data_IF_838044354293
#
_entry.id   IF_838044354293
#
_cell.length_a   1.000
_cell.length_b   1.000
_cell.length_c   1.000
_cell.angle_alpha   90.00
_cell.angle_beta   90.00
_cell.angle_gamma   90.00
#
_symmetry.space_group_name_H-M   'P 1'
#
loop_
_entity.id
_entity.type
_entity.pdbx_description
1 polymer ?
#
# COMPACT_ATOMS: atom_id res chain seq x y z
N UNK A 1 4.40 7.88 -10.31
CA UNK A 1 4.83 8.76 -9.00
C UNK A 1 6.29 8.08 -8.44
N UNK A 2 7.09 8.95 -7.94
CA UNK A 2 7.73 8.87 -7.12
C UNK A 2 7.06 8.23 -5.78
N UNK A 3 7.25 6.91 -5.17
CA UNK A 3 6.84 6.16 -4.03
C UNK A 3 7.51 7.20 -2.88
N UNK A 4 8.83 7.92 -3.18
CA UNK A 4 9.47 8.36 -1.98
C UNK A 4 8.94 9.67 -1.55
N UNK A 5 9.12 10.74 -2.61
CA UNK A 5 8.54 11.74 -2.49
C UNK A 5 7.00 12.06 -1.85
N UNK A 6 6.39 10.72 -2.51
CA UNK A 6 5.01 10.76 -2.43
C UNK A 6 4.76 10.56 -0.66
N UNK A 7 5.63 9.36 -0.92
CA UNK A 7 5.35 8.95 0.84
C UNK A 7 6.02 10.30 1.82
N UNK A 8 6.92 10.89 1.91
CA UNK A 8 7.06 12.08 2.26
C UNK A 8 6.15 13.37 2.61
N UNK A 9 5.39 13.05 1.68
CA UNK A 9 4.06 14.21 1.83
C UNK A 9 2.83 13.62 1.95
N UNK A 10 3.16 12.28 2.43
CA UNK A 10 1.79 11.53 2.32
C UNK A 10 1.01 11.94 4.05
N UNK A 11 -0.10 12.45 3.78
CA UNK A 11 -0.67 12.94 5.62
C UNK A 11 -1.12 11.99 5.97
N UNK A 12 -1.63 10.70 5.67
CA UNK A 12 -2.36 9.71 6.39
C UNK A 12 -1.63 8.32 6.33
N UNK A 13 -0.95 8.15 7.32
CA UNK A 13 0.14 6.81 7.29
C UNK A 13 -0.63 6.20 8.51
N UNK A 14 -0.04 4.76 8.41
CA UNK A 14 -0.22 3.82 8.88
C UNK A 14 0.39 3.63 10.40
N UNK A 15 -0.91 3.50 11.49
CA UNK A 15 -0.24 3.21 12.48
C UNK A 15 0.91 2.70 13.23
N UNK A 16 1.73 3.63 14.27
CA UNK A 16 3.56 2.36 14.65
C UNK A 16 3.07 1.75 15.71
N UNK A 17 3.51 0.60 15.08
CA UNK A 17 3.77 -0.30 16.27
C UNK A 17 5.17 -1.02 16.22
N UNK A 18 5.61 -0.96 17.17
CA UNK A 18 7.48 -1.18 17.34
C UNK A 18 7.97 -0.76 16.56
N UNK A 19 8.64 0.70 16.71
CA UNK A 19 8.90 1.53 15.56
C UNK A 19 8.83 0.93 14.33
N UNK A 20 7.70 0.47 13.58
CA UNK A 20 7.30 -0.20 12.37
C UNK A 20 6.15 0.08 12.11
N UNK A 21 6.00 0.73 10.52
CA UNK A 21 4.23 0.66 10.30
C UNK A 21 3.92 0.54 8.75
N UNK A 22 2.88 0.26 8.25
CA UNK A 22 2.55 -0.09 6.78
C UNK A 22 2.32 1.25 6.28
N UNK A 23 1.60 1.59 5.27
CA UNK A 23 1.30 2.45 4.62
C UNK A 23 0.98 2.27 3.27
N UNK A 24 -0.45 2.60 2.79
CA UNK A 24 -1.00 2.41 1.24
C UNK A 24 -0.75 4.15 0.70
N UNK A 25 -0.32 4.06 -0.53
CA UNK A 25 -0.16 5.35 -1.16
C UNK A 25 -1.10 5.41 -2.28
N UNK A 26 -1.90 6.73 -3.10
CA UNK A 26 -1.93 6.65 -4.04
C UNK A 26 -1.90 7.86 -4.61
N UNK A 27 -2.12 8.16 -6.12
CA UNK A 27 -2.12 9.76 -6.43
C UNK A 27 -3.55 10.52 -6.66
N UNK A 28 -4.74 9.84 -6.36
CA UNK A 28 -6.10 10.38 -6.49
C UNK A 28 -6.98 9.08 -5.58
N UNK A 29 -7.42 9.39 -4.69
CA UNK A 29 -8.81 8.56 -3.84
C UNK A 29 -10.07 8.68 -4.79
N UNK A 30 -10.41 9.79 -5.34
CA UNK A 30 -11.85 10.22 -6.21
C UNK A 30 -11.23 9.87 -7.84
N UNK A 31 -12.71 8.80 -8.18
CA UNK A 31 -11.93 8.04 -9.55
C UNK A 31 -13.76 7.91 -10.46
N UNK A 32 -13.19 7.88 -11.86
CA UNK A 32 -14.82 7.20 -12.17
C UNK A 32 -14.74 5.77 -12.29
N UNK A 33 -16.22 5.73 -13.41
CA UNK A 33 -16.29 4.14 -13.22
C UNK A 33 -15.42 3.76 -14.43
N UNK A 34 -14.70 2.71 -14.26
CA UNK A 34 -13.72 2.08 -15.42
C UNK A 34 -12.31 2.77 -15.42
N UNK A 35 -12.55 3.57 -14.25
CA UNK A 35 -10.62 4.39 -14.11
C UNK A 35 -10.05 3.15 -13.17
N UNK A 36 -8.56 3.46 -13.24
CA UNK A 36 -7.72 2.60 -13.18
C UNK A 36 -6.65 3.61 -11.51
N UNK A 37 -7.09 3.15 -10.33
CA UNK A 37 -6.19 3.03 -8.99
C UNK A 37 -5.15 2.13 -9.20
N UNK A 38 -3.77 3.14 -8.99
CA UNK A 38 -2.72 2.05 -8.42
C UNK A 38 -2.38 2.93 -6.97
N UNK A 39 -1.86 1.26 -6.50
CA UNK A 39 -1.50 1.80 -5.12
C UNK A 39 0.39 1.12 -5.08
N UNK A 40 0.81 2.07 -4.22
CA UNK A 40 2.02 1.82 -3.86
C UNK A 40 1.93 1.67 -2.58
N UNK A 41 3.22 0.57 -1.98
CA UNK A 41 3.17 -0.21 -0.52
C UNK A 41 4.01 0.31 -0.16
N UNK A 42 4.14 0.83 1.28
CA UNK A 42 5.53 1.53 1.71
C UNK A 42 5.52 0.58 3.43
N UNK A 43 6.96 0.21 3.61
CA UNK A 43 6.94 -0.61 5.43
C UNK A 43 7.91 0.99 5.50
N UNK A 44 8.05 1.36 6.66
CA UNK A 44 8.69 1.87 7.54
C UNK A 44 9.28 1.61 8.41
N UNK A 45 10.64 1.43 8.92
CA UNK A 45 11.28 1.14 10.49
C UNK A 45 11.51 2.66 10.83
N UNK A 46 11.59 3.46 11.94
CA UNK A 46 11.63 4.70 12.83
C UNK A 46 12.23 4.85 13.55
N UNK A 47 12.59 3.36 14.10
CA UNK A 47 13.67 3.14 15.31
C UNK A 47 15.14 2.94 14.70
N UNK A 48 16.37 2.58 15.11
CA UNK A 48 17.92 2.08 14.71
C UNK A 48 18.07 0.73 15.17
N UNK A 49 18.61 -0.26 14.44
CA UNK A 49 18.78 -1.36 14.98
C UNK A 49 17.39 -2.68 14.16
N UNK A 50 16.87 -2.30 13.44
CA UNK A 50 16.29 -3.39 12.34
C UNK A 50 17.07 -3.37 11.21
N UNK A 51 16.80 -4.25 10.00
CA UNK A 51 17.29 -4.43 8.96
C UNK A 51 15.98 -4.04 7.96
N UNK A 52 16.14 -3.16 6.67
CA UNK A 52 15.21 -3.08 5.50
C UNK A 52 15.90 -3.77 4.19
N UNK A 53 14.93 -4.39 3.14
CA UNK A 53 15.25 -5.47 2.55
C UNK A 53 14.75 -4.14 1.27
N UNK A 54 15.38 -3.30 0.81
CA UNK A 54 15.07 -2.27 -0.18
C UNK A 54 15.29 -2.87 -1.47
N UNK A 55 15.22 -4.24 -1.77
CA UNK A 55 15.60 -4.74 -2.98
C UNK A 55 14.25 -5.60 -3.78
N UNK A 56 14.43 -5.47 -4.93
CA UNK A 56 13.42 -5.87 -5.83
C UNK A 56 11.81 -5.58 -5.97
N UNK A 57 10.84 -6.11 -6.45
CA UNK A 57 9.39 -6.23 -6.55
C UNK A 57 8.77 -7.07 -5.56
N UNK A 58 8.66 -7.19 -4.20
CA UNK A 58 8.24 -7.61 -3.57
C UNK A 58 6.86 -7.83 -3.83
N UNK A 59 6.36 -9.05 -3.50
CA UNK A 59 5.13 -9.43 -3.52
C UNK A 59 4.19 -8.66 -2.43
N UNK A 60 3.13 -8.27 -2.51
CA UNK A 60 1.96 -7.89 -1.70
C UNK A 60 1.12 -8.93 -1.49
N UNK A 61 0.65 -9.16 0.19
CA UNK A 61 0.37 -10.35 0.89
C UNK A 61 -0.86 -9.54 1.70
N UNK A 62 -1.66 -10.11 1.86
CA UNK A 62 -2.57 -9.13 3.18
C UNK A 62 -3.28 -8.13 2.88
N UNK A 63 -3.38 -8.23 1.63
CA UNK A 63 -4.14 -6.94 1.48
C UNK A 63 -5.37 -7.57 1.14
N UNK A 64 -6.60 -6.18 1.49
CA UNK A 64 -8.02 -6.44 1.75
C UNK A 64 -8.64 -5.10 1.34
N UNK A 65 -9.82 -5.59 -0.06
CA UNK A 65 -10.64 -4.73 -0.54
C UNK A 65 -12.12 -5.10 0.01
N UNK A 66 -12.69 -3.92 0.81
CA UNK A 66 -14.11 -4.36 1.76
C UNK A 66 -14.04 -5.10 2.59
N UNK A 67 -13.10 -5.56 3.12
CA UNK A 67 -12.85 -6.48 4.05
C UNK A 67 -12.85 -7.68 3.17
N UNK A 68 -12.42 -7.61 1.80
CA UNK A 68 -12.02 -9.03 1.16
C UNK A 68 -10.84 -9.25 1.00
N UNK A 69 -10.15 -10.04 0.72
CA UNK A 69 -8.68 -10.60 0.23
C UNK A 69 -8.87 -10.43 -1.07
N UNK A 70 -7.53 -9.32 -1.37
CA UNK A 70 -7.39 -9.34 -3.22
C UNK A 70 -6.18 -9.46 -3.20
N UNK A 71 -5.19 -9.86 -2.43
CA UNK A 71 -3.86 -10.62 -2.11
C UNK A 71 -3.63 -11.76 -1.53
N UNK A 72 -2.87 -12.83 -1.54
CA UNK A 72 -2.36 -14.12 -0.62
C UNK A 72 -2.40 -13.64 0.84
N UNK A 73 -3.06 -14.27 1.55
CA UNK A 73 -2.48 -14.50 2.61
C UNK A 73 -0.76 -14.29 3.17
N UNK A 74 -0.83 -13.36 4.02
CA UNK A 74 1.31 -13.56 4.32
C UNK A 74 1.58 -14.55 4.55
N UNK A 75 2.59 -14.97 4.47
CA UNK A 75 3.63 -16.09 5.13
C UNK A 75 3.46 -15.86 6.80
N UNK A 76 4.01 -16.58 7.51
CA UNK A 76 3.95 -16.41 9.03
C UNK A 76 5.43 -15.76 8.91
N UNK A 77 4.73 -14.35 10.10
CA UNK A 77 6.09 -13.60 11.01
C UNK A 77 6.17 -12.73 9.72
N UNK A 78 7.38 -12.23 9.84
CA UNK A 78 8.11 -11.01 9.05
C UNK A 78 8.60 -11.21 7.59
N UNK A 79 8.56 -12.22 7.44
CA UNK A 79 8.50 -13.00 5.91
C UNK A 79 8.17 -12.35 4.46
N UNK A 80 7.00 -11.92 5.18
CA UNK A 80 5.98 -11.37 4.11
C UNK A 80 6.84 -10.20 3.77
N UNK A 81 7.62 -9.41 4.69
CA UNK A 81 8.01 -8.56 4.21
C UNK A 81 9.51 -7.99 3.58
N UNK A 82 9.84 -9.69 3.21
CA UNK A 82 11.33 -9.88 2.48
C UNK A 82 11.22 -10.21 1.21
N UNK A 83 12.45 -9.82 0.73
CA UNK A 83 12.07 -10.77 -0.91
C UNK A 83 12.22 -12.13 -0.92
N UNK A 84 11.92 -12.77 -1.85
CA UNK A 84 11.94 -14.18 -2.79
C UNK A 84 13.15 -14.72 -2.35
N UNK A 85 13.57 -13.94 -3.12
CA UNK A 85 15.40 -13.48 -3.15
C UNK A 85 15.95 -12.78 -2.94
N UNK A 86 17.06 -13.18 -2.52
CA UNK A 86 17.90 -11.78 -2.44
C UNK A 86 19.40 -12.28 -2.15
N UNK A 87 19.97 -10.99 -3.11
CA UNK A 87 21.56 -11.29 -3.76
C UNK A 87 22.31 -9.93 -3.34
N UNK A 88 21.64 -9.09 -2.26
CA UNK A 88 22.21 -8.10 -1.34
C UNK A 88 20.54 -6.79 -1.13
N UNK A 89 20.75 -5.84 -0.97
CA UNK A 89 21.74 -4.87 0.18
C UNK A 89 20.90 -4.50 0.97
N UNK A 90 21.02 -4.82 2.26
CA UNK A 90 20.31 -4.40 3.60
C UNK A 90 20.89 -2.68 3.74
N UNK A 91 19.38 -2.10 3.86
CA UNK A 91 19.99 -0.69 4.65
C UNK A 91 19.92 -0.88 6.08
N UNK A 92 20.43 -0.32 6.67
CA UNK A 92 20.19 0.00 8.14
C UNK A 92 19.10 1.30 8.49
N UNK A 93 18.22 0.71 9.53
CA UNK A 93 17.13 1.52 9.89
C UNK A 93 17.88 2.73 11.02
N UNK A 94 17.13 4.15 10.73
CA UNK A 94 15.45 4.27 10.23
C UNK A 94 15.77 4.59 8.87
N UNK A 95 14.78 4.24 8.01
CA UNK A 95 14.11 3.96 6.77
C UNK A 95 13.19 3.87 6.25
N UNK A 96 12.67 3.49 4.92
CA UNK A 96 11.81 3.01 4.42
C UNK A 96 11.77 2.04 2.92
N UNK A 97 11.28 1.15 3.02
CA UNK A 97 11.21 0.66 2.06
C UNK A 97 10.09 0.18 1.10
N UNK A 98 10.10 0.79 0.20
CA UNK A 98 9.04 0.82 -1.03
C UNK A 98 9.30 0.20 -2.09
N UNK A 99 10.37 -0.89 -2.07
CA UNK A 99 10.45 -1.84 -3.42
C UNK A 99 9.06 -2.89 -3.36
N UNK A 100 7.90 -2.69 -3.31
CA UNK A 100 6.73 -3.77 -3.47
C UNK A 100 6.41 -3.42 -4.51
N UNK A 101 5.48 -4.40 -4.98
CA UNK A 101 4.75 -4.69 -6.03
C UNK A 101 3.62 -3.74 -6.19
N UNK A 102 2.96 -2.80 -7.21
CA UNK A 102 1.90 -1.86 -6.73
C UNK A 102 0.87 -2.23 -7.35
N UNK A 103 0.09 -2.41 -6.78
CA UNK A 103 -1.38 -3.59 -7.06
C UNK A 103 -2.43 -2.31 -7.60
N UNK A 104 -3.42 -2.93 -8.64
CA UNK A 104 -3.97 -2.42 -9.27
C UNK A 104 -5.52 -2.68 -9.43
N UNK A 105 -6.44 -1.61 -9.06
CA UNK A 105 -7.76 -2.00 -9.41
C UNK A 105 -8.45 -0.99 -10.50
N UNK A 106 -9.79 -1.70 -10.89
CA UNK A 106 -10.58 -0.96 -11.46
C UNK A 106 -11.95 -0.97 -11.16
N UNK A 107 -12.46 -0.09 -10.84
CA UNK A 107 -14.25 -0.21 -10.38
C UNK A 107 -15.03 0.76 -11.10
N UNK A 108 -16.29 -0.64 -11.27
CA UNK A 108 -17.05 -0.05 -12.66
C UNK A 108 -18.30 -0.14 -12.36
N UNK A 109 -18.29 0.45 -11.05
CA UNK A 109 -19.54 1.06 -10.15
C UNK A 109 -19.66 2.08 -9.28
N UNK A 110 -20.35 3.33 -9.26
CA UNK A 110 -19.66 4.49 -8.37
C UNK A 110 -20.11 3.64 -7.05
N UNK A 111 -19.23 4.18 -5.68
CA UNK A 111 -19.87 3.40 -4.09
C UNK A 111 -18.10 4.50 -3.51
N UNK A 112 -18.23 3.86 -2.54
CA UNK A 112 -17.25 4.42 -1.40
C UNK A 112 -16.23 2.91 -1.30
N UNK A 113 -15.42 2.67 -1.58
CA UNK A 113 -14.60 1.72 -1.54
C UNK A 113 -13.49 1.90 -0.21
N UNK A 114 -12.98 1.05 0.67
CA UNK A 114 -11.96 0.90 1.95
C UNK A 114 -11.11 0.09 1.44
N UNK A 115 -9.43 0.04 1.06
CA UNK A 115 -8.49 -0.66 1.26
C UNK A 115 -7.48 -0.72 2.09
N UNK A 116 -6.97 -1.97 2.26
CA UNK A 116 -6.49 -2.03 3.75
C UNK A 116 -5.31 -3.36 3.45
N UNK A 117 -3.95 -2.85 4.28
CA UNK A 117 -2.99 -4.01 3.91
C UNK A 117 -2.75 -4.23 5.42
N UNK A 118 -2.66 -5.81 6.10
CA UNK A 118 -2.20 -6.31 7.09
C UNK A 118 -0.85 -7.63 7.37
N UNK A 119 -0.18 -7.18 8.05
CA UNK A 119 0.88 -8.36 7.57
C UNK A 119 1.29 -8.40 9.32
N UNK A 120 0.55 -9.59 9.84
CA UNK A 120 0.25 -10.08 11.10
C UNK A 120 -0.34 -8.79 12.09
N UNK A 121 0.24 -8.62 13.25
CA UNK A 121 -0.16 -7.07 13.66
C UNK A 121 -0.03 -5.40 13.45
N UNK A 122 1.34 -5.79 12.18
CA UNK A 122 1.22 -4.36 11.56
C UNK A 122 0.19 -3.96 10.67
N UNK A 123 -0.73 -3.09 10.52
CA UNK A 123 -1.45 -2.61 9.97
C UNK A 123 -1.81 -1.20 9.40
N UNK A 124 -1.84 -1.43 8.02
CA UNK A 124 -2.07 0.01 6.95
C UNK A 124 -2.58 1.01 7.62
N UNK A 125 -2.80 2.28 7.03
CA UNK A 125 -3.94 3.64 7.09
C UNK A 125 -5.00 2.56 5.99
N UNK A 126 -6.27 3.19 6.51
CA UNK A 126 -7.35 2.64 5.22
C UNK A 126 -7.16 3.49 4.43
N UNK A 127 -7.04 3.59 2.99
CA UNK A 127 -7.30 4.18 2.22
C UNK A 127 -8.90 3.98 1.33
N UNK A 128 -9.26 5.19 1.64
CA UNK A 128 -10.79 5.30 1.38
C UNK A 128 -10.69 5.70 -0.36
N UNK A 129 -11.68 4.97 -1.05
CA UNK A 129 -11.74 5.64 -2.18
C UNK A 129 -13.16 5.79 -2.81
N UNK A 130 -13.68 7.04 -3.14
CA UNK A 130 -14.68 7.20 -3.80
C UNK A 130 -14.71 7.10 -5.56
N UNK A 131 -15.44 6.19 -5.82
CA UNK A 131 -16.15 5.82 -7.24
C UNK A 131 -17.44 7.09 -7.90
N UNK A 132 -17.20 7.95 -8.50
CA UNK A 132 -18.36 9.04 -8.54
C UNK A 132 -19.03 8.64 -9.43
N UNK A 133 -20.49 8.43 -9.64
CA UNK A 133 -21.26 8.60 -10.79
C UNK A 133 -20.55 9.15 -12.18
N UNK A 134 -20.93 8.59 -13.18
CA UNK A 134 -20.82 9.43 -14.25
C UNK A 134 -21.63 10.54 -14.38
N UNK A 135 -20.99 11.86 -15.19
CA UNK A 135 -21.80 12.83 -14.99
C UNK A 135 -22.54 12.99 -16.27
N UNK A 136 -23.96 12.53 -15.67
CA UNK A 136 -24.52 12.96 -17.24
C UNK A 136 -24.99 14.04 -17.16
N UNK A 137 -23.54 15.19 -17.93
CA UNK A 137 -23.83 15.67 -18.82
C UNK A 137 -25.23 16.50 -19.45
N UNK A 138 -26.23 16.36 -19.13
CA UNK A 138 -27.07 16.78 -20.13
C UNK A 138 -27.30 17.82 -21.30
N UNK A 139 -26.91 16.75 -22.36
CA UNK A 139 -26.78 17.60 -23.63
C UNK A 139 -28.37 17.94 -24.21
N UNK A 140 -28.85 18.85 -23.76
CA UNK A 140 -30.02 20.18 -24.21
C UNK A 140 -29.22 20.24 -25.39
#
# INVERSE_FOLDING_TARGET
MDVREAYERWPDKGPLSDGRRLTLLTLRTTLAPGDTLRVAHVYEVTEPGGDLYVMGPKPVYGEQLDGRPVTPAPPAGDEALKPLEYDGRVLPSPGIDHNFQTTTYTFTRPGEHALTWQIGELVSNTLAIEVQPESTDDRG
#
